data_IF_400975092011
#
_entry.id   IF_400975092011
#
_cell.length_a   1.000
_cell.length_b   1.000
_cell.length_c   1.000
_cell.angle_alpha   90.00
_cell.angle_beta   90.00
_cell.angle_gamma   90.00
#
_symmetry.space_group_name_H-M   'P 1'
#
loop_
_entity.id
_entity.type
_entity.pdbx_description
1 polymer ?
#
# COMPACT_ATOMS: atom_id res chain seq x y z
N UNK A 1 -27.44 38.09 -28.23
CA UNK A 1 -26.53 38.03 -27.76
C UNK A 1 -26.41 36.84 -26.19
N UNK A 2 -27.29 36.23 -25.62
CA UNK A 2 -27.74 35.91 -24.36
C UNK A 2 -27.31 34.39 -24.55
N UNK A 3 -28.01 34.08 -25.47
CA UNK A 3 -28.02 32.24 -25.62
C UNK A 3 -26.04 32.33 -26.25
N UNK A 4 -25.63 32.74 -26.90
CA UNK A 4 -24.23 32.55 -27.06
C UNK A 4 -23.30 32.25 -26.00
N UNK A 5 -23.29 33.36 -25.00
CA UNK A 5 -22.71 33.61 -23.26
C UNK A 5 -23.27 32.04 -22.81
N UNK A 6 -24.18 31.80 -22.57
CA UNK A 6 -24.52 31.19 -21.51
C UNK A 6 -23.96 29.20 -22.16
N UNK A 7 -23.85 28.79 -23.58
CA UNK A 7 -23.43 27.84 -24.23
C UNK A 7 -21.86 28.05 -24.27
N UNK A 8 -21.54 29.56 -24.27
CA UNK A 8 -19.63 29.33 -23.97
C UNK A 8 -19.42 29.08 -22.41
N UNK A 9 -20.01 29.64 -21.38
CA UNK A 9 -19.45 29.59 -20.03
C UNK A 9 -20.14 27.73 -19.53
N UNK A 10 -21.10 27.01 -20.52
CA UNK A 10 -21.32 25.81 -20.09
C UNK A 10 -20.04 24.88 -20.68
N UNK A 11 -19.42 25.64 -22.22
CA UNK A 11 -18.78 24.86 -22.93
C UNK A 11 -17.08 24.89 -21.81
N UNK A 12 -16.49 26.25 -21.47
CA UNK A 12 -15.71 26.81 -20.49
C UNK A 12 -15.77 25.66 -19.21
N UNK A 13 -16.85 25.32 -18.59
CA UNK A 13 -17.01 24.56 -17.46
C UNK A 13 -16.70 23.22 -17.56
N UNK A 14 -17.73 22.94 -19.19
CA UNK A 14 -17.63 21.44 -19.45
C UNK A 14 -16.10 21.45 -19.94
N UNK A 15 -15.45 21.70 -20.71
CA UNK A 15 -13.75 22.11 -21.35
C UNK A 15 -12.89 21.64 -19.35
N UNK A 16 -13.01 22.74 -18.59
CA UNK A 16 -12.11 22.47 -17.51
C UNK A 16 -12.36 20.82 -17.26
N UNK A 17 -13.81 20.21 -17.56
CA UNK A 17 -13.88 19.06 -16.11
C UNK A 17 -13.49 17.55 -17.29
N UNK A 18 -13.39 18.06 -18.51
CA UNK A 18 -12.92 16.92 -19.54
C UNK A 18 -11.28 17.03 -19.25
N UNK A 19 -10.85 18.31 -18.79
CA UNK A 19 -9.04 18.35 -19.28
C UNK A 19 -8.63 17.88 -17.83
N UNK A 20 -9.19 17.43 -16.84
CA UNK A 20 -9.19 16.49 -15.65
C UNK A 20 -9.18 15.16 -16.37
N UNK A 21 -8.34 14.33 -15.51
CA UNK A 21 -7.61 13.06 -17.20
C UNK A 21 -8.16 12.30 -17.22
N UNK A 22 -9.11 12.15 -18.13
CA UNK A 22 -10.04 10.79 -18.99
C UNK A 22 -8.96 10.13 -19.28
N UNK A 23 -8.03 10.28 -19.40
CA UNK A 23 -6.54 10.35 -19.94
C UNK A 23 -6.24 8.75 -19.36
N UNK A 24 -6.22 8.47 -18.04
CA UNK A 24 -6.52 6.81 -17.24
C UNK A 24 -6.99 5.87 -17.83
N UNK A 25 -7.67 5.48 -18.73
CA UNK A 25 -8.42 4.78 -19.14
C UNK A 25 -7.61 3.84 -20.63
N UNK A 26 -7.10 2.86 -20.32
CA UNK A 26 -6.61 2.22 -21.22
C UNK A 26 -4.87 2.55 -21.83
N UNK A 27 -4.17 2.09 -21.37
CA UNK A 27 -3.07 1.63 -21.43
C UNK A 27 -1.80 0.44 -20.59
N UNK A 28 -1.45 -0.14 -21.05
CA UNK A 28 -0.97 -1.31 -20.15
C UNK A 28 -0.20 -1.15 -19.62
N UNK A 29 0.28 -0.23 -18.98
CA UNK A 29 1.12 0.45 -18.08
C UNK A 29 0.77 0.49 -16.79
N UNK A 30 1.17 -0.53 -15.53
CA UNK A 30 0.72 0.04 -14.01
C UNK A 30 0.61 0.79 -13.89
N UNK A 31 -0.64 1.42 -13.11
CA UNK A 31 -1.07 2.89 -13.23
C UNK A 31 -0.16 3.18 -11.78
N UNK A 32 0.81 4.24 -12.57
CA UNK A 32 1.71 5.03 -11.63
C UNK A 32 0.55 5.67 -10.74
N UNK A 33 1.38 5.99 -9.43
CA UNK A 33 0.91 6.58 -8.13
C UNK A 33 -0.14 7.38 -8.39
N UNK A 34 -1.21 6.99 -8.25
CA UNK A 34 -2.73 7.82 -8.91
C UNK A 34 -2.22 9.14 -8.47
N UNK A 35 -1.90 10.03 -9.61
CA UNK A 35 -1.73 11.70 -9.86
C UNK A 35 -1.64 12.28 -7.95
N UNK A 36 -0.66 12.37 -7.29
CA UNK A 36 -0.58 13.13 -6.16
C UNK A 36 -1.42 14.67 -6.19
N UNK A 37 -2.34 14.78 -5.71
CA UNK A 37 -3.43 15.94 -5.59
C UNK A 37 -4.65 15.49 -6.47
N UNK A 38 -4.95 14.27 -6.33
CA UNK A 38 -6.16 13.88 -6.55
C UNK A 38 -7.31 13.56 -5.80
N UNK A 39 -6.50 13.54 -4.57
CA UNK A 39 -6.98 13.03 -3.13
C UNK A 39 -9.19 12.85 -3.54
N UNK A 40 -9.43 14.09 -4.14
CA UNK A 40 -10.75 14.55 -4.28
C UNK A 40 -11.54 13.17 -4.98
N UNK A 41 -10.98 12.11 -5.83
CA UNK A 41 -11.83 10.88 -6.24
C UNK A 41 -11.88 9.85 -5.57
N UNK A 42 -11.40 9.70 -4.57
CA UNK A 42 -11.81 8.34 -3.26
C UNK A 42 -11.53 7.41 -3.91
N UNK A 43 -11.12 7.01 -5.36
CA UNK A 43 -10.74 5.84 -5.84
C UNK A 43 -9.28 5.74 -6.15
N UNK A 44 -8.29 4.69 -5.67
CA UNK A 44 -7.45 4.13 -5.55
C UNK A 44 -7.39 3.04 -6.38
N UNK A 45 -6.37 2.80 -7.59
CA UNK A 45 -6.04 1.59 -7.35
C UNK A 45 -6.90 1.06 -9.01
N UNK A 46 -6.20 -0.55 -9.51
CA UNK A 46 -7.06 -0.90 -10.49
C UNK A 46 -8.27 -1.83 -9.94
N UNK A 47 -9.50 -1.88 -10.47
CA UNK A 47 -11.00 -2.33 -10.47
C UNK A 47 -11.04 -3.43 -10.44
N UNK A 48 -9.89 -4.61 -10.61
CA UNK A 48 -9.55 -6.41 -11.03
C UNK A 48 -8.32 -6.21 -10.22
N UNK A 49 -8.59 -6.84 -8.83
CA UNK A 49 -7.44 -6.55 -8.40
C UNK A 49 -6.23 -8.10 -8.13
N UNK A 50 -6.76 -8.88 -9.53
CA UNK A 50 -6.00 -10.00 -9.32
C UNK A 50 -5.42 -10.36 -10.91
N UNK A 51 -4.66 -11.43 -10.87
CA UNK A 51 -4.89 -11.99 -12.84
C UNK A 51 -3.94 -11.32 -13.93
N UNK A 52 -2.78 -10.28 -13.43
CA UNK A 52 -2.33 -9.57 -14.23
C UNK A 52 -1.22 -10.10 -14.53
N UNK A 53 -0.52 -10.85 -15.70
CA UNK A 53 0.51 -11.49 -16.07
C UNK A 53 1.76 -10.45 -15.87
N UNK A 54 1.99 -8.91 -15.66
CA UNK A 54 2.93 -8.37 -16.09
C UNK A 54 3.46 -7.87 -14.89
N UNK A 55 4.57 -7.81 -14.06
CA UNK A 55 4.70 -7.01 -12.53
C UNK A 55 4.99 -5.46 -12.96
N UNK A 56 3.48 -5.07 -11.89
CA UNK A 56 3.42 -4.01 -10.79
C UNK A 56 3.84 -4.12 -9.99
N UNK A 57 4.89 -2.82 -9.58
CA UNK A 57 5.30 -2.39 -8.13
C UNK A 57 4.18 -2.58 -7.28
N UNK A 58 3.64 -3.39 -6.71
CA UNK A 58 2.21 -2.69 -5.84
C UNK A 58 2.13 -2.16 -4.43
N UNK A 59 2.08 -1.11 -5.30
CA UNK A 59 2.00 -0.07 -3.76
C UNK A 59 0.15 0.05 -3.32
N UNK A 60 -0.43 -0.21 -4.16
CA UNK A 60 -1.81 -0.64 -3.78
C UNK A 60 -1.81 -2.54 -3.21
N UNK A 61 -2.68 -2.10 -1.95
CA UNK A 61 -1.93 -3.74 -1.19
C UNK A 61 -2.89 -4.85 -1.34
N UNK A 62 -3.03 -5.30 -2.83
CA UNK A 62 -3.35 -6.26 -3.30
C UNK A 62 -2.60 -6.88 -4.63
N UNK A 63 -2.20 -7.87 -4.05
CA UNK A 63 -0.83 -8.82 -4.77
C UNK A 63 -1.94 -8.94 -6.56
N UNK A 64 -1.51 -8.27 -7.19
CA UNK A 64 -2.08 -8.09 -8.50
C UNK A 64 -1.69 -9.53 -9.35
N UNK A 65 -0.56 -9.94 -9.04
CA UNK A 65 0.61 -11.11 -9.77
C UNK A 65 -0.53 -12.05 -9.55
N UNK A 66 -1.47 -12.63 -8.06
CA UNK A 66 -1.66 -13.79 -7.65
C UNK A 66 -2.96 -14.12 -8.52
N UNK A 67 -3.38 -15.74 -8.57
CA UNK A 67 -4.33 -16.14 -8.67
C UNK A 67 -5.34 -15.50 -8.36
N UNK A 68 -6.32 -15.78 -8.53
CA UNK A 68 -7.70 -14.63 -8.22
C UNK A 68 -8.59 -16.07 -7.13
N UNK A 69 -8.71 -15.13 -6.27
CA UNK A 69 -9.33 -16.14 -4.94
C UNK A 69 -10.37 -15.42 -4.77
N UNK A 70 -11.45 -15.93 -4.13
CA UNK A 70 -13.04 -15.43 -3.71
C UNK A 70 -12.58 -14.18 -2.72
N UNK A 71 -12.00 -13.78 -2.52
CA UNK A 71 -11.54 -12.59 -1.25
C UNK A 71 -11.12 -11.67 -2.79
N UNK A 72 -10.40 -11.54 -3.89
CA UNK A 72 -9.98 -10.67 -4.71
C UNK A 72 -11.56 -10.34 -5.34
N UNK A 73 -12.84 -10.98 -5.12
CA UNK A 73 -14.05 -10.98 -5.67
C UNK A 73 -14.65 -9.94 -4.92
N UNK A 74 -14.54 -9.48 -3.46
CA UNK A 74 -14.59 -8.80 -2.60
C UNK A 74 -14.32 -7.21 -2.39
N UNK A 75 -12.80 -7.35 -2.92
CA UNK A 75 -12.05 -6.19 -3.02
C UNK A 75 -12.48 -5.74 -4.31
N UNK A 76 -12.65 -6.81 -5.60
CA UNK A 76 -13.37 -5.63 -6.88
C UNK A 76 -14.53 -4.99 -6.37
N UNK A 77 -15.54 -5.43 -5.76
CA UNK A 77 -16.65 -5.00 -5.43
C UNK A 77 -16.82 -3.95 -4.63
N UNK A 78 -15.84 -3.67 -3.81
CA UNK A 78 -15.57 -2.55 -3.05
C UNK A 78 -15.11 -1.30 -3.98
N UNK A 79 -13.66 -1.73 -5.08
CA UNK A 79 -13.14 -1.05 -5.90
C UNK A 79 -14.34 0.14 -6.64
N UNK A 80 -15.19 -0.83 -6.99
CA UNK A 80 -16.51 -0.95 -7.80
C UNK A 80 -17.39 0.20 -7.44
N UNK A 81 -17.81 -0.09 -5.68
CA UNK A 81 -18.01 0.95 -5.07
C UNK A 81 -17.82 2.59 -4.51
N UNK A 82 -16.83 2.05 -4.09
CA UNK A 82 -15.57 3.36 -4.63
C UNK A 82 -15.87 4.04 -5.48
N UNK A 83 -15.14 3.58 -6.92
CA UNK A 83 -15.80 4.59 -8.13
C UNK A 83 -16.96 5.04 -8.00
N UNK A 84 -18.10 3.88 -7.93
CA UNK A 84 -19.51 4.33 -7.92
C UNK A 84 -20.03 5.73 -7.10
N UNK A 85 -19.27 6.04 -5.75
CA UNK A 85 -19.04 6.75 -4.89
C UNK A 85 -18.43 7.84 -5.17
N UNK A 86 -17.38 7.71 -5.90
CA UNK A 86 -16.82 8.99 -6.28
C UNK A 86 -17.03 9.76 -7.39
N UNK A 87 -17.97 9.13 -8.68
CA UNK A 87 -18.50 9.41 -9.86
C UNK A 87 -20.09 9.94 -9.40
N UNK A 88 -20.38 9.65 -8.51
CA UNK A 88 -21.92 10.40 -7.82
C UNK A 88 -21.62 11.29 -6.91
N UNK A 89 -20.32 11.77 -6.49
CA UNK A 89 -19.99 12.97 -5.71
C UNK A 89 -19.40 14.33 -6.82
N UNK A 90 -19.05 13.46 -8.08
CA UNK A 90 -18.78 14.28 -8.98
C UNK A 90 -19.37 15.38 -9.86
N UNK A 91 -20.41 13.92 -10.20
CA UNK A 91 -21.66 14.44 -10.96
C UNK A 91 -22.24 15.13 -9.92
N UNK A 92 -23.00 14.88 -9.06
CA UNK A 92 -23.89 16.40 -7.85
C UNK A 92 -23.03 17.08 -7.89
N UNK A 93 -21.87 18.06 -7.69
CA UNK A 93 -21.15 18.64 -7.44
C UNK A 93 -21.18 19.65 -8.94
N UNK A 94 -21.25 18.84 -9.72
CA UNK A 94 -21.40 19.30 -11.65
C UNK A 94 -22.89 19.71 -12.06
N UNK A 95 -23.95 19.31 -11.31
CA UNK A 95 -25.09 19.39 -11.49
C UNK A 95 -25.72 20.64 -10.44
N UNK A 96 -25.17 20.51 -9.46
CA UNK A 96 -25.60 21.63 -8.35
C UNK A 96 -24.46 23.05 -8.84
N UNK A 97 -23.69 23.47 -9.67
CA UNK A 97 -22.80 24.22 -10.37
C UNK A 97 -23.77 24.22 -11.03
N UNK A 98 -24.22 23.75 -12.50
CA UNK A 98 -24.93 24.24 -13.09
C UNK A 98 -26.31 24.73 -13.11
N UNK A 99 -26.75 24.19 -12.06
CA UNK A 99 -27.90 24.96 -11.24
C UNK A 99 -27.77 26.11 -10.75
N UNK A 100 -26.88 26.20 -10.38
CA UNK A 100 -26.40 27.47 -9.64
C UNK A 100 -26.19 28.98 -10.82
N UNK A 101 -25.04 28.35 -12.00
CA UNK A 101 -24.97 29.19 -13.06
C UNK A 101 -27.00 29.89 -13.75
N UNK A 102 -27.55 28.69 -13.98
CA UNK A 102 -29.02 28.74 -14.43
C UNK A 102 -29.32 29.70 -13.54
N UNK A 103 -29.65 29.62 -12.56
CA UNK A 103 -30.32 30.36 -11.52
C UNK A 103 -29.80 31.59 -11.25
N UNK A 104 -27.90 32.03 -11.41
CA UNK A 104 -28.26 33.28 -11.74
C UNK A 104 -28.20 34.21 -12.75
N UNK A 105 -28.29 33.57 -14.11
CA UNK A 105 -28.36 33.75 -15.25
C UNK A 105 -29.74 34.00 -15.98
N UNK A 106 -30.62 33.82 -15.14
CA UNK A 106 -32.11 33.61 -15.56
C UNK A 106 -32.84 35.12 -15.39
N UNK A 107 -31.81 35.92 -14.61
CA UNK A 107 -32.70 37.15 -14.94
C UNK A 107 -34.18 37.56 -14.14
N UNK A 108 -34.78 36.63 -13.56
CA UNK A 108 -36.37 36.71 -13.29
C UNK A 108 -37.23 36.06 -14.59
N UNK A 109 -36.33 35.37 -14.97
CA UNK A 109 -37.13 34.61 -16.18
C UNK A 109 -37.63 32.97 -15.17
N UNK A 110 -38.99 32.93 -15.02
CA UNK A 110 -39.73 32.08 -14.38
C UNK A 110 -39.50 30.66 -14.54
N UNK A 111 -39.63 30.33 -16.22
CA UNK A 111 -39.39 29.22 -16.46
C UNK A 111 -37.33 28.14 -16.55
N UNK A 112 -36.81 29.22 -16.37
CA UNK A 112 -35.33 29.10 -16.27
C UNK A 112 -35.05 29.19 -14.55
N UNK A 113 -35.71 29.48 -13.78
CA UNK A 113 -35.63 29.66 -12.48
C UNK A 113 -36.50 28.49 -11.98
N UNK A 114 -37.13 27.75 -12.57
CA UNK A 114 -38.11 26.70 -12.09
C UNK A 114 -36.82 25.31 -12.65
N UNK A 115 -36.25 25.70 -13.86
CA UNK A 115 -35.24 24.65 -13.99
C UNK A 115 -34.01 24.46 -13.20
N UNK A 116 -33.70 25.98 -13.21
CA UNK A 116 -32.39 25.78 -11.41
C UNK A 116 -32.53 25.28 -10.52
N UNK A 117 -34.05 25.62 -9.65
CA UNK A 117 -34.25 25.33 -8.47
C UNK A 117 -34.49 23.18 -8.76
N UNK A 118 -35.43 22.65 -9.85
CA UNK A 118 -35.42 21.58 -10.11
C UNK A 118 -34.14 21.07 -10.36
N UNK A 119 -33.48 21.31 -11.19
CA UNK A 119 -31.69 20.48 -11.03
C UNK A 119 -31.52 20.86 -9.65
N UNK A 120 -30.93 21.47 -8.73
CA UNK A 120 -30.53 21.76 -7.49
C UNK A 120 -31.35 20.83 -6.59
N UNK A 121 -32.36 20.74 -6.46
CA UNK A 121 -33.73 20.37 -5.19
C UNK A 121 -33.71 18.53 -5.89
N UNK A 122 -33.61 17.76 -7.13
CA UNK A 122 -33.80 16.56 -7.53
C UNK A 122 -32.01 16.56 -7.20
N UNK A 123 -30.62 16.69 -7.47
CA UNK A 123 -29.77 16.44 -6.94
C UNK A 123 -28.99 16.23 -5.28
N UNK A 124 -29.68 17.53 -4.99
CA UNK A 124 -29.60 17.54 -3.14
C UNK A 124 -30.47 16.03 -2.67
N UNK A 125 -31.30 15.88 -3.49
CA UNK A 125 -32.48 15.01 -2.64
C UNK A 125 -31.83 12.99 -3.09
N UNK A 126 -31.26 12.85 -4.40
CA UNK A 126 -30.74 12.28 -4.73
C UNK A 126 -29.11 11.61 -3.33
N UNK A 127 -28.38 12.94 -3.50
CA UNK A 127 -27.48 12.85 -2.59
C UNK A 127 -27.74 12.49 -1.05
N UNK A 128 -29.17 13.20 -0.74
CA UNK A 128 -29.65 13.06 0.23
C UNK A 128 -29.62 11.59 1.03
N UNK A 129 -30.62 10.80 -0.37
CA UNK A 129 -31.07 9.20 -0.25
C UNK A 129 -29.64 8.46 -0.31
N UNK A 130 -28.37 8.71 -0.71
CA UNK A 130 -27.36 8.20 -1.41
C UNK A 130 -26.35 8.03 0.43
N UNK A 131 -26.26 9.45 0.92
CA UNK A 131 -25.98 9.55 2.37
C UNK A 131 -26.78 8.58 3.59
N UNK A 132 -27.72 8.36 3.15
CA UNK A 132 -28.72 7.49 4.18
C UNK A 132 -28.40 6.28 4.06
N UNK A 133 -28.42 5.75 2.56
CA UNK A 133 -28.70 4.56 2.77
C UNK A 133 -27.03 3.77 3.06
N UNK A 134 -26.26 4.96 3.08
CA UNK A 134 -24.37 4.82 3.24
C UNK A 134 -24.54 3.95 5.12
N UNK A 135 -25.18 5.83 5.51
CA UNK A 135 -25.22 5.32 7.23
C UNK A 135 -26.18 4.18 7.81
N UNK A 136 -27.26 3.32 6.88
CA UNK A 136 -27.81 2.38 7.10
C UNK A 136 -26.95 1.08 7.07
N UNK A 137 -26.36 1.07 6.01
CA UNK A 137 -25.85 -0.19 6.14
C UNK A 137 -24.20 -0.36 6.64
N UNK A 138 -23.77 1.39 7.09
CA UNK A 138 -22.81 1.12 8.64
C UNK A 138 -23.22 0.90 9.37
N UNK A 139 -24.44 1.13 9.99
CA UNK A 139 -24.84 1.04 10.86
C UNK A 139 -25.52 -0.27 11.12
N UNK A 140 -25.95 -1.41 10.39
CA UNK A 140 -26.42 -3.03 10.01
C UNK A 140 -25.01 -3.39 10.09
N UNK A 141 -24.08 -3.09 9.80
CA UNK A 141 -22.65 -3.75 9.64
C UNK A 141 -21.96 -3.70 11.10
N UNK A 142 -22.10 -2.37 11.48
CA UNK A 142 -21.59 -2.28 12.70
C UNK A 142 -22.41 -3.07 14.19
N UNK A 143 -23.33 -3.14 14.17
CA UNK A 143 -24.40 -4.01 14.92
C UNK A 143 -24.00 -5.45 15.01
N UNK A 144 -23.53 -5.84 13.44
CA UNK A 144 -23.90 -7.37 13.34
C UNK A 144 -21.88 -8.12 13.50
N UNK A 145 -20.97 -6.67 13.52
CA UNK A 145 -19.65 -7.08 13.09
C UNK A 145 -19.67 -6.48 15.15
N UNK A 146 -19.53 -6.72 15.98
CA UNK A 146 -19.92 -6.62 17.51
C UNK A 146 -20.54 -8.31 17.96
N UNK A 147 -21.03 -8.88 16.93
CA UNK A 147 -21.41 -10.21 17.02
C UNK A 147 -20.60 -10.99 16.11
N UNK A 148 -19.87 -10.85 15.01
CA UNK A 148 -18.73 -11.54 14.05
C UNK A 148 -17.80 -11.78 13.87
N UNK A 149 -17.11 -10.37 14.77
CA UNK A 149 -15.55 -10.56 14.93
C UNK A 149 -14.90 -9.67 13.16
N UNK A 150 -15.59 -10.10 12.44
CA UNK A 150 -15.00 -9.48 10.49
C UNK A 150 -14.55 -8.02 10.54
N UNK A 151 -15.17 -7.45 11.35
CA UNK A 151 -14.66 -5.30 10.92
C UNK A 151 -13.60 -5.44 12.18
N UNK A 152 -12.72 -5.44 12.13
CA UNK A 152 -11.80 -4.40 12.89
C UNK A 152 -11.64 -3.49 13.08
N UNK A 153 -12.06 -2.61 13.75
CA UNK A 153 -11.96 -1.13 14.64
C UNK A 153 -13.24 -0.20 13.68
N UNK A 154 -14.24 -0.97 13.25
CA UNK A 154 -15.78 -0.52 12.66
C UNK A 154 -15.71 0.04 11.84
N UNK A 155 -14.72 -0.29 10.16
CA UNK A 155 -14.84 0.22 9.08
C UNK A 155 -15.10 -0.83 8.04
N UNK A 156 -16.10 -0.56 8.14
CA UNK A 156 -16.77 -1.62 7.24
C UNK A 156 -16.42 -1.62 6.07
N UNK A 157 -16.01 -0.52 5.56
CA UNK A 157 -14.72 -0.26 3.88
C UNK A 157 -13.73 -0.40 3.88
N UNK A 158 -13.43 -1.27 4.65
CA UNK A 158 -11.87 -2.13 4.86
C UNK A 158 -12.19 -3.44 4.76
N UNK A 159 -12.13 -3.92 3.80
CA UNK A 159 -12.17 -5.55 3.37
C UNK A 159 -10.51 -6.08 3.70
N UNK A 160 -10.27 -6.55 4.61
CA UNK A 160 -8.94 -7.33 5.46
C UNK A 160 -9.18 -8.99 5.12
N UNK A 161 -8.34 -9.21 4.09
CA UNK A 161 -8.65 -10.87 3.82
C UNK A 161 -7.25 -11.35 3.98
N UNK A 162 -7.30 -12.61 4.90
CA UNK A 162 -6.18 -12.97 4.57
C UNK A 162 -6.05 -13.90 2.76
N UNK A 163 -5.30 -13.59 2.70
CA UNK A 163 -4.65 -14.20 1.04
C UNK A 163 -4.38 -15.66 0.65
N UNK A 164 -3.68 -16.02 2.34
CA UNK A 164 -3.92 -17.54 2.09
C UNK A 164 -5.21 -17.96 2.10
N UNK A 165 -5.32 -19.26 0.71
CA UNK A 165 -6.10 -20.11 0.50
C UNK A 165 -6.40 -21.27 1.66
N UNK A 166 -7.66 -20.76 1.85
CA UNK A 166 -8.17 -21.94 3.35
C UNK A 166 -8.31 -23.36 2.27
N UNK A 167 -8.21 -23.65 0.97
CA UNK A 167 -8.19 -24.71 0.27
C UNK A 167 -6.93 -24.44 -0.36
N UNK A 168 -5.73 -24.85 0.50
CA UNK A 168 -4.26 -25.02 0.35
C UNK A 168 -4.40 -25.54 -1.28
N UNK A 169 -3.18 -24.66 -1.69
CA UNK A 169 -2.35 -24.86 -2.67
C UNK A 169 -1.89 -26.50 -2.88
N UNK A 170 -2.94 -26.90 -4.27
CA UNK A 170 -2.27 -28.26 -4.16
C UNK A 170 -1.40 -27.96 -4.82
N UNK A 171 0.59 -28.11 -4.25
CA UNK A 171 1.75 -28.51 -4.72
C UNK A 171 1.10 -29.32 -6.30
N UNK A 172 1.36 -29.10 -7.04
CA UNK A 172 1.91 -29.92 -8.06
C UNK A 172 3.22 -29.93 -8.09
N UNK A 173 3.62 -31.11 -7.39
CA UNK A 173 5.04 -31.88 -6.82
C UNK A 173 5.04 -32.76 -8.37
N UNK A 174 5.92 -31.62 -9.07
CA UNK A 174 7.04 -32.18 -9.87
C UNK A 174 7.86 -32.83 -9.47
N UNK A 175 7.43 -34.21 -9.76
CA UNK A 175 8.26 -35.71 -9.69
C UNK A 175 9.59 -35.56 -10.14
N UNK A 176 10.86 -34.84 -10.00
CA UNK A 176 12.02 -35.43 -10.12
C UNK A 176 12.68 -35.82 -9.44
N UNK A 177 12.09 -37.90 -10.19
CA UNK A 177 13.21 -38.72 -9.41
C UNK A 177 14.64 -38.87 -10.32
N UNK A 178 15.37 -37.96 -8.96
CA UNK A 178 17.08 -38.14 -9.68
C UNK A 178 17.54 -39.46 -8.27
N UNK A 179 17.67 -39.87 -9.19
CA UNK A 179 18.79 -41.12 -8.62
C UNK A 179 19.87 -40.96 -7.86
N UNK A 180 20.42 -40.14 -7.68
CA UNK A 180 21.65 -38.97 -7.50
C UNK A 180 21.66 -37.98 -6.36
N UNK A 181 20.74 -37.91 -5.64
CA UNK A 181 21.00 -36.67 -4.14
C UNK A 181 22.19 -37.42 -3.56
N UNK A 182 23.06 -36.77 -2.94
CA UNK A 182 24.14 -36.68 -1.34
C UNK A 182 22.85 -36.74 -0.60
N UNK A 183 23.02 -37.20 0.53
CA UNK A 183 22.77 -36.90 1.88
C UNK A 183 23.35 -35.56 2.58
N UNK A 184 22.40 -34.96 3.36
CA UNK A 184 22.51 -33.65 3.37
C UNK A 184 23.45 -33.10 4.41
N UNK A 185 24.32 -32.29 4.32
CA UNK A 185 25.33 -31.39 5.04
C UNK A 185 24.43 -30.00 5.10
N UNK A 186 24.33 -29.37 6.38
CA UNK A 186 24.42 -27.96 6.31
C UNK A 186 25.37 -27.19 5.52
N UNK A 187 25.27 -26.42 4.76
CA UNK A 187 26.04 -25.22 3.71
C UNK A 187 26.66 -24.52 5.01
N UNK A 188 27.97 -24.73 4.87
CA UNK A 188 29.13 -24.06 5.22
C UNK A 188 28.75 -23.13 4.05
N UNK A 189 29.15 -21.49 4.79
CA UNK A 189 29.28 -20.44 4.18
C UNK A 189 30.25 -20.19 2.83
N UNK A 190 29.82 -19.39 1.77
CA UNK A 190 30.87 -19.13 0.57
C UNK A 190 31.99 -18.45 1.04
N UNK A 191 32.93 -18.62 0.66
CA UNK A 191 34.60 -17.83 1.13
C UNK A 191 34.42 -16.59 -0.10
N UNK A 192 34.24 -15.43 0.75
CA UNK A 192 34.70 -14.15 0.08
C UNK A 192 33.43 -13.32 -0.16
N UNK A 193 31.76 -12.96 0.26
CA UNK A 193 31.40 -11.80 -0.15
C UNK A 193 31.55 -10.84 1.20
N UNK A 194 31.83 -9.83 0.15
CA UNK A 194 32.06 -8.66 1.46
C UNK A 194 30.68 -7.96 2.27
N UNK A 195 31.02 -8.41 3.65
CA UNK A 195 29.82 -8.09 4.80
C UNK A 195 29.39 -7.15 4.96
N UNK A 196 28.15 -6.30 5.03
CA UNK A 196 27.88 -5.24 5.68
C UNK A 196 28.71 -4.97 7.01
N UNK A 197 29.48 -3.87 7.24
CA UNK A 197 30.69 -3.48 7.59
C UNK A 197 31.83 -3.44 7.31
N UNK A 198 32.56 -4.41 6.05
CA UNK A 198 33.66 -4.36 5.51
C UNK A 198 33.86 -3.38 4.62
N UNK A 199 34.53 -2.72 4.65
CA UNK A 199 35.27 -1.37 3.95
C UNK A 199 34.58 -1.74 2.49
N UNK A 200 34.08 -2.75 1.49
CA UNK A 200 34.12 -3.12 0.44
C UNK A 200 32.41 -3.43 0.40
N UNK A 201 31.60 -3.01 1.24
CA UNK A 201 30.52 -3.38 1.38
C UNK A 201 29.66 -2.75 0.45
N UNK A 202 28.89 -3.22 -0.37
CA UNK A 202 28.09 -2.19 -1.36
C UNK A 202 26.45 -1.48 -1.14
N UNK A 203 26.29 -1.83 0.11
CA UNK A 203 25.55 -1.06 0.95
C UNK A 203 25.99 0.30 1.23
N UNK A 204 24.85 1.31 0.71
CA UNK A 204 25.42 3.22 1.31
C UNK A 204 24.30 3.06 2.39
N UNK A 205 24.30 3.62 3.00
CA UNK A 205 23.87 4.62 4.26
C UNK A 205 23.38 5.76 4.65
N UNK A 206 22.22 6.59 4.85
CA UNK A 206 21.88 7.84 4.85
C UNK A 206 22.41 8.65 5.70
N UNK A 207 23.80 8.47 6.26
CA UNK A 207 24.30 8.78 7.52
C UNK A 207 25.33 8.16 8.17
N UNK A 208 26.23 8.54 9.00
CA UNK A 208 27.45 8.37 9.46
C UNK A 208 26.81 7.60 11.34
N UNK A 209 25.95 8.07 11.51
CA UNK A 209 25.11 7.38 12.37
C UNK A 209 24.42 5.96 12.33
N UNK A 210 23.38 6.28 11.22
CA UNK A 210 23.10 4.99 10.48
C UNK A 210 24.28 3.81 9.93
N UNK A 211 25.67 4.18 9.75
CA UNK A 211 26.63 3.42 9.01
C UNK A 211 27.17 2.73 10.28
N UNK A 212 26.89 3.56 11.75
CA UNK A 212 27.18 2.78 12.99
C UNK A 212 27.43 1.37 13.81
N UNK A 213 25.34 1.82 13.23
CA UNK A 213 24.35 0.88 13.49
C UNK A 213 24.66 -0.70 12.74
N UNK A 214 25.78 -0.45 11.91
CA UNK A 214 26.23 -2.22 11.13
C UNK A 214 26.59 -2.70 12.21
N UNK A 215 27.40 -2.35 13.24
CA UNK A 215 28.02 -2.92 14.63
C UNK A 215 26.97 -3.61 15.47
N UNK A 216 25.66 -3.54 15.03
CA UNK A 216 24.22 -3.64 16.33
C UNK A 216 24.18 -5.45 15.69
N UNK A 217 24.45 -5.22 13.96
CA UNK A 217 23.20 -6.38 13.16
C UNK A 217 23.78 -7.70 13.96
N UNK A 218 22.65 -8.62 13.37
CA UNK A 218 23.33 -9.90 14.05
C UNK A 218 23.96 -10.68 12.93
N UNK A 219 24.56 -12.13 12.76
CA UNK A 219 25.67 -12.39 11.96
C UNK A 219 24.45 -13.16 10.90
N UNK A 220 22.98 -13.43 11.34
CA UNK A 220 21.93 -13.57 10.60
C UNK A 220 21.42 -12.70 9.46
N UNK A 221 21.24 -11.22 9.56
CA UNK A 221 20.85 -10.28 9.25
C UNK A 221 22.05 -10.22 8.51
N UNK A 222 23.09 -10.15 8.40
CA UNK A 222 24.38 -10.18 7.51
C UNK A 222 24.64 -11.25 6.60
N UNK A 223 23.64 -12.19 7.01
CA UNK A 223 23.78 -13.23 6.07
C UNK A 223 22.73 -12.86 5.07
N UNK A 224 21.88 -12.58 5.54
CA UNK A 224 20.47 -11.98 4.73
C UNK A 224 21.18 -10.86 3.76
N UNK A 225 21.50 -10.20 4.19
CA UNK A 225 22.10 -9.04 3.30
C UNK A 225 23.17 -9.21 2.40
N UNK A 226 23.99 -9.97 2.61
CA UNK A 226 24.93 -11.05 2.06
C UNK A 226 24.20 -11.51 0.75
N UNK A 227 23.17 -12.16 1.01
CA UNK A 227 22.48 -12.90 -0.35
C UNK A 227 21.88 -11.95 -0.95
N UNK A 228 21.07 -10.55 -0.31
CA UNK A 228 20.11 -9.74 -1.47
C UNK A 228 21.08 -8.88 -2.04
N UNK A 229 22.65 -8.90 -1.52
CA UNK A 229 23.85 -8.31 -2.17
C UNK A 229 23.22 -8.25 -3.72
N UNK A 230 23.76 -9.40 -4.35
CA UNK A 230 23.88 -9.81 -5.83
C UNK A 230 22.45 -9.87 -6.85
N UNK A 231 21.01 -9.56 -5.87
CA UNK A 231 19.66 -9.31 -5.95
C UNK A 231 19.65 -8.39 -6.35
N UNK A 232 19.61 -6.87 -5.64
CA UNK A 232 19.72 -6.13 -5.53
C UNK A 232 20.64 -4.51 -6.38
N UNK A 233 19.45 -3.54 -7.43
CA UNK A 233 20.13 -2.92 -8.16
C UNK A 233 20.94 -1.68 -7.14
N UNK A 234 22.23 -1.09 -7.57
CA UNK A 234 22.76 -0.36 -6.58
C UNK A 234 21.95 0.87 -5.94
N UNK A 235 21.14 1.45 -6.54
CA UNK A 235 20.14 2.27 -6.05
C UNK A 235 19.22 1.87 -4.21
N UNK A 236 19.06 0.35 -4.72
CA UNK A 236 18.05 -0.07 -3.80
C UNK A 236 19.11 -0.50 -2.19
N UNK A 237 20.56 -0.47 -2.68
CA UNK A 237 20.99 -0.66 -1.52
C UNK A 237 21.12 0.43 -0.59
N UNK A 238 20.49 1.04 -0.34
CA UNK A 238 20.60 2.14 0.89
C UNK A 238 20.01 1.62 1.76
N UNK A 239 20.23 2.06 2.74
CA UNK A 239 20.07 1.32 4.69
C UNK A 239 19.93 2.81 5.35
N UNK A 240 18.69 2.94 5.65
CA UNK A 240 18.24 3.75 6.58
C UNK A 240 17.71 3.86 7.97
N UNK A 241 18.19 2.54 8.38
CA UNK A 241 18.28 1.92 9.85
C UNK A 241 18.49 0.59 9.81
N UNK A 242 19.07 -0.19 10.74
CA UNK A 242 19.42 -0.78 11.13
C UNK A 242 19.78 -1.55 12.58
N UNK A 243 19.55 -0.06 13.37
CA UNK A 243 19.17 -0.67 15.15
C UNK A 243 18.32 0.65 15.46
N UNK A 244 19.24 1.36 16.60
CA UNK A 244 18.44 3.21 16.65
C UNK A 244 19.95 3.84 17.24
N UNK A 245 19.50 5.50 16.74
CA UNK A 245 20.42 6.09 16.94
C UNK A 245 20.68 6.85 18.37
N UNK A 246 20.08 6.08 18.92
CA UNK A 246 19.67 6.16 20.52
C UNK A 246 20.73 5.00 21.37
N UNK A 247 20.89 3.87 20.51
CA UNK A 247 21.95 2.76 20.76
C UNK A 247 21.35 1.80 21.36
N UNK A 248 22.00 0.32 20.92
CA UNK A 248 21.16 -0.47 20.66
C UNK A 248 21.04 -1.10 22.34
N UNK A 249 22.10 -1.33 22.86
CA UNK A 249 22.37 -1.10 24.69
C UNK A 249 21.33 -0.69 25.32
N UNK A 250 20.73 0.65 25.11
CA UNK A 250 19.97 1.44 26.09
C UNK A 250 18.43 1.31 25.55
N UNK A 251 18.00 0.98 24.06
CA UNK A 251 17.10 0.90 23.55
C UNK A 251 15.96 -0.57 23.84
N UNK A 252 17.23 -1.63 23.83
CA UNK A 252 16.54 -2.86 23.77
C UNK A 252 16.10 -2.91 25.72
N UNK A 253 16.99 -2.30 26.28
CA UNK A 253 16.44 -2.23 27.96
C UNK A 253 15.45 -0.82 28.09
N UNK A 254 15.14 -0.19 27.81
CA UNK A 254 14.24 0.98 27.36
C UNK A 254 13.65 2.03 26.37
N UNK A 255 12.93 0.92 25.72
CA UNK A 255 12.51 1.37 24.48
C UNK A 255 11.02 2.14 24.56
N UNK A 256 11.65 3.28 25.49
CA UNK A 256 10.76 4.50 25.51
C UNK A 256 11.02 5.90 24.43
N UNK A 257 9.71 5.96 23.66
CA UNK A 257 10.12 7.44 22.91
C UNK A 257 9.43 8.41 22.89
N UNK A 258 10.37 9.52 23.66
CA UNK A 258 12.06 9.46 23.64
C UNK A 258 12.88 8.78 24.31
N UNK A 259 14.34 8.28 23.89
CA UNK A 259 14.96 9.06 22.78
C UNK A 259 15.11 7.69 21.27
N UNK A 260 14.34 6.23 22.01
CA UNK A 260 14.43 5.09 21.51
C UNK A 260 13.10 5.42 20.41
N UNK A 261 13.48 4.87 18.84
CA UNK A 261 12.86 5.16 17.84
C UNK A 261 11.61 3.47 17.12
N UNK A 262 11.53 2.61 17.98
CA UNK A 262 11.30 1.72 18.44
C UNK A 262 10.22 0.78 19.47
N UNK A 263 9.43 0.23 19.51
CA UNK A 263 8.70 -0.31 20.60
C UNK A 263 9.52 -2.11 20.97
N UNK A 264 8.76 -2.13 22.90
CA UNK A 264 9.55 -3.26 22.76
C UNK A 264 9.42 -4.54 22.03
N UNK A 265 10.49 -5.00 21.72
CA UNK A 265 10.22 -6.54 20.70
C UNK A 265 10.60 -6.30 19.61
N UNK A 266 10.94 -4.75 19.21
CA UNK A 266 11.27 -4.75 17.78
C UNK A 266 12.23 -5.41 17.27
N UNK A 267 12.37 -5.94 15.59
CA UNK A 267 13.10 -6.59 15.15
C UNK A 267 14.78 -6.13 15.21
N UNK A 268 14.81 -4.58 15.02
CA UNK A 268 15.47 -3.49 15.30
C UNK A 268 16.42 -3.63 16.62
N UNK A 269 15.82 -4.36 17.52
CA UNK A 269 16.42 -4.43 18.72
C UNK A 269 16.54 -6.07 19.09
N UNK A 270 16.25 -7.09 17.74
CA UNK A 270 16.68 -8.29 18.54
C UNK A 270 15.24 -8.93 18.70
N UNK A 271 13.98 -8.79 18.48
CA UNK A 271 12.66 -9.48 18.57
C UNK A 271 12.56 -9.53 20.15
N UNK A 272 11.51 -10.82 20.34
CA UNK A 272 10.80 -11.59 21.77
C UNK A 272 12.72 -12.18 22.15
N UNK A 273 12.94 -13.24 21.52
CA UNK A 273 14.32 -14.18 22.09
C UNK A 273 15.45 -14.06 21.83
N UNK A 274 16.01 -12.79 20.84
CA UNK A 274 17.66 -12.60 20.32
C UNK A 274 18.08 -11.41 20.72
N UNK A 275 17.48 -10.57 21.47
CA UNK A 275 17.62 -9.45 22.16
C UNK A 275 19.16 -9.11 22.34
N UNK A 276 19.44 -8.07 21.98
CA UNK A 276 21.00 -7.23 21.82
C UNK A 276 21.63 -7.23 20.46
N UNK A 277 21.11 -7.80 19.67
CA UNK A 277 21.04 -8.10 18.23
C UNK A 277 20.27 -7.35 17.18
N UNK A 278 20.28 -6.42 15.92
CA UNK A 278 19.31 -6.19 15.18
C UNK A 278 19.19 -7.39 14.38
N UNK A 279 17.71 -7.40 14.08
CA UNK A 279 17.55 -8.55 13.35
C UNK A 279 16.78 -8.10 12.94
N UNK A 280 16.92 -6.77 11.58
CA UNK A 280 16.43 -5.80 11.08
C UNK A 280 16.78 -5.14 10.36
N UNK A 281 16.47 -4.17 8.99
CA UNK A 281 17.04 -3.43 8.35
C UNK A 281 15.89 -2.70 7.66
N UNK A 282 16.40 -1.17 7.53
CA UNK A 282 15.43 -0.45 6.95
C UNK A 282 16.08 0.10 5.79
N UNK A 283 15.48 -0.06 4.51
CA UNK A 283 15.73 0.06 3.09
C UNK A 283 15.11 1.51 3.58
N UNK A 284 15.70 2.45 2.36
CA UNK A 284 15.39 3.93 2.22
C UNK A 284 14.97 4.35 1.26
N UNK A 285 15.00 3.69 -0.22
CA UNK A 285 14.70 4.36 -1.50
C UNK A 285 13.61 3.10 -1.72
N UNK A 286 11.92 3.79 -1.37
CA UNK A 286 10.90 3.43 -1.70
C UNK A 286 10.85 2.62 -3.23
N UNK A 287 11.19 3.25 -4.23
CA UNK A 287 10.69 3.35 -5.33
C UNK A 287 11.48 1.67 -5.80
N UNK A 288 12.44 1.58 -4.90
CA UNK A 288 12.78 -0.43 -5.08
C UNK A 288 12.14 -1.30 -4.30
N UNK A 289 10.89 -1.12 -3.89
CA UNK A 289 10.66 -1.93 -2.76
C UNK A 289 10.43 -3.17 -3.11
N UNK A 290 9.71 -3.29 -4.58
CA UNK A 290 9.94 -4.58 -5.18
C UNK A 290 10.85 -5.62 -5.46
N UNK A 291 11.74 -4.81 -5.64
CA UNK A 291 12.95 -5.48 -5.71
C UNK A 291 13.93 -5.70 -4.35
N UNK A 292 13.91 -4.95 -3.35
CA UNK A 292 13.95 -5.24 -1.84
C UNK A 292 13.03 -6.63 -1.17
N UNK A 293 11.86 -6.00 -1.76
CA UNK A 293 10.57 -7.25 -0.86
C UNK A 293 11.31 -8.84 -1.41
N UNK A 294 11.44 -8.92 -2.80
CA UNK A 294 11.67 -10.21 -3.56
C UNK A 294 12.83 -10.97 -2.86
N UNK A 295 14.04 -9.56 -3.46
CA UNK A 295 15.51 -10.36 -2.42
C UNK A 295 15.18 -10.59 -1.84
N UNK A 296 14.91 -9.93 -0.30
CA UNK A 296 13.93 -10.01 1.02
C UNK A 296 13.86 -11.68 0.72
N UNK A 297 12.84 -11.84 0.51
CA UNK A 297 12.06 -13.34 0.31
C UNK A 297 12.77 -14.31 -0.02
N UNK A 298 13.49 -14.10 -1.56
CA UNK A 298 14.42 -15.20 -2.12
C UNK A 298 15.41 -15.49 -1.37
N UNK A 299 15.76 -14.50 -0.08
CA UNK A 299 16.78 -14.97 1.07
C UNK A 299 16.83 -15.37 2.20
N UNK A 300 15.14 -15.67 2.31
CA UNK A 300 14.46 -16.31 3.70
C UNK A 300 14.25 -15.26 4.35
N UNK A 301 14.05 -13.59 4.69
CA UNK A 301 13.79 -12.92 4.82
C UNK A 301 12.19 -12.44 4.99
N UNK A 302 11.69 -11.73 5.94
CA UNK A 302 10.76 -11.20 5.90
C UNK A 302 9.97 -9.72 5.12
N UNK A 303 9.06 -9.31 5.21
CA UNK A 303 9.21 -7.65 5.22
C UNK A 303 7.53 -7.09 5.59
N UNK A 304 7.64 -5.55 6.21
CA UNK A 304 6.83 -5.26 6.38
C UNK A 304 7.11 -4.22 5.50
N UNK A 305 6.08 -3.71 4.72
CA UNK A 305 6.06 -1.95 3.58
C UNK A 305 4.63 -1.68 3.33
N UNK A 306 4.09 -0.33 3.40
CA UNK A 306 2.90 -0.11 2.91
C UNK A 306 2.06 0.19 4.05
N UNK A 307 2.53 0.09 5.26
CA UNK A 307 1.59 -0.66 6.71
C UNK A 307 1.90 0.88 7.55
N UNK A 308 1.04 0.81 8.41
CA UNK A 308 0.97 2.29 9.64
C UNK A 308 2.58 2.49 10.46
N UNK A 309 3.48 3.39 9.85
CA UNK A 309 4.85 3.73 10.25
C UNK A 309 5.78 3.03 9.67
N UNK A 310 5.43 2.54 8.32
CA UNK A 310 6.58 1.97 7.41
C UNK A 310 5.93 1.87 5.78
N UNK A 311 5.74 3.35 5.47
CA UNK A 311 5.21 3.88 4.42
C UNK A 311 5.98 4.56 3.32
N UNK A 312 7.35 5.11 4.41
CA UNK A 312 8.30 5.72 3.99
C UNK A 312 9.65 4.99 3.92
N UNK A 313 9.78 3.91 3.78
CA UNK A 313 10.89 2.76 4.02
C UNK A 313 10.46 1.50 4.12
N UNK A 314 11.22 0.12 3.37
CA UNK A 314 10.98 -1.08 3.11
C UNK A 314 11.52 -1.51 4.41
N UNK A 315 10.47 -2.14 5.76
CA UNK A 315 11.45 -2.97 6.76
C UNK A 315 11.66 -4.08 6.77
N UNK A 316 12.97 -5.03 6.61
CA UNK A 316 13.23 -5.85 6.39
C UNK A 316 13.58 -6.76 7.93
N UNK A 317 13.31 -8.23 7.96
CA UNK A 317 13.81 -8.85 9.43
C UNK A 317 13.82 -10.07 8.55
N UNK A 318 14.93 -10.93 9.98
CA UNK A 318 15.05 -12.39 9.52
C UNK A 318 14.92 -12.85 11.17
N UNK A 319 14.86 -14.61 11.45
CA UNK A 319 14.49 -15.01 12.16
C UNK A 319 13.26 -15.16 12.85
N UNK A 320 11.99 -15.38 12.30
CA UNK A 320 10.81 -14.98 12.69
C UNK A 320 10.17 -16.50 14.03
N UNK A 321 10.57 -17.46 13.24
CA UNK A 321 11.07 -18.60 14.08
C UNK A 321 11.35 -18.36 15.66
N UNK A 322 12.50 -18.26 15.36
CA UNK A 322 13.60 -18.37 16.82
C UNK A 322 13.65 -16.60 17.33
N UNK A 323 13.50 -15.67 17.10
CA UNK A 323 13.73 -14.08 17.45
C UNK A 323 12.13 -13.68 17.68
N UNK A 324 11.45 -14.19 16.81
CA UNK A 324 9.87 -13.46 17.46
C UNK A 324 9.73 -12.41 16.11
N UNK A 325 10.48 -12.36 14.93
CA UNK A 325 10.68 -11.44 13.95
C UNK A 325 9.48 -11.48 12.95
N UNK A 326 8.68 -10.21 12.23
CA UNK A 326 7.89 -9.99 11.29
C UNK A 326 8.18 -9.05 10.39
#
# INVERSE_FOLDING_TARGET
>A
MKKKAIATIVFFFLGLFFILPFNALAENTCPEEGLEGVDFLLFHGPLVPCGVNNSCPGQFGNDIQKTCTICHLFILLKNLLDLMTSLLIIVSLFMITIGGVIYIISAGNAKMVGIAKGLITKTLTGFLIFLLAWLIIFTVLKFLSFKFGAVEGGKWWTIECDTESAFGDLEVSENDNDPNAPSGETPSAPPGGTRPGDPDSPYTYDNNSIKNQQADASEELKDLLDCMNDKLPAPAKRISSISDNAGMDRCVNNYSKPPCHHARYSCHYGGRNCRGRSHAVDFGDERYAHEIIKAANECGGQTIYGTRGHHDHVHVSIGGARCGCK
#
